data_IF_550403523616
#
_entry.id   IF_550403523616
#
_cell.length_a   1.000
_cell.length_b   1.000
_cell.length_c   1.000
_cell.angle_alpha   90.00
_cell.angle_beta   90.00
_cell.angle_gamma   90.00
#
_symmetry.space_group_name_H-M   'P 1'
#
loop_
_entity.id
_entity.type
_entity.pdbx_description
1 polymer ?
#
# COMPACT_ATOMS: atom_id res chain seq x y z
N UNK A 1 -16.65 -30.00 -1.66
CA UNK A 1 -17.10 -28.51 -1.39
C UNK A 1 -16.96 -28.32 0.26
N UNK A 2 -15.54 -27.55 0.40
CA UNK A 2 -15.01 -27.36 1.64
C UNK A 2 -14.41 -25.67 1.55
N UNK A 3 -14.93 -25.05 2.79
CA UNK A 3 -13.91 -24.07 2.89
C UNK A 3 -13.17 -23.58 3.70
N UNK A 4 -12.59 -22.97 4.49
CA UNK A 4 -12.18 -22.80 5.74
C UNK A 4 -12.62 -21.47 6.25
N UNK A 5 -13.06 -21.62 7.44
CA UNK A 5 -13.87 -19.99 8.30
C UNK A 5 -12.98 -20.26 9.19
N UNK A 6 -12.26 -18.69 9.28
CA UNK A 6 -11.27 -18.49 10.52
C UNK A 6 -12.30 -17.14 11.60
N UNK A 7 -12.90 -17.81 12.33
CA UNK A 7 -14.22 -16.69 12.94
C UNK A 7 -13.17 -15.87 14.37
N UNK A 8 -12.17 -16.57 14.90
CA UNK A 8 -11.48 -15.70 15.77
C UNK A 8 -10.06 -16.51 16.00
N UNK A 9 -9.43 -15.97 16.98
CA UNK A 9 -7.85 -16.97 16.95
C UNK A 9 -7.35 -16.72 15.92
N UNK A 10 -5.94 -17.70 15.95
CA UNK A 10 -5.14 -17.82 15.05
C UNK A 10 -4.70 -18.99 14.71
N UNK A 11 -5.23 -19.45 12.91
CA UNK A 11 -5.38 -20.58 12.65
C UNK A 11 -3.55 -20.36 12.13
N UNK A 12 -2.77 -21.20 12.39
CA UNK A 12 -1.21 -21.66 11.69
C UNK A 12 -1.57 -22.57 10.99
N UNK A 13 -1.02 -22.62 9.97
CA UNK A 13 -0.56 -23.61 8.93
C UNK A 13 1.03 -23.25 8.26
N UNK A 14 1.31 -24.83 7.77
CA UNK A 14 2.57 -25.05 7.16
C UNK A 14 2.12 -25.37 5.44
N UNK A 15 1.09 -25.39 5.22
CA UNK A 15 0.68 -25.54 3.79
C UNK A 15 -0.57 -25.46 3.39
N UNK A 16 -0.40 -25.06 2.13
CA UNK A 16 -2.23 -24.73 1.53
C UNK A 16 -3.63 -25.93 1.94
N UNK A 17 -2.59 -26.94 1.62
CA UNK A 17 -3.80 -28.23 2.37
C UNK A 17 -4.06 -28.24 3.60
N UNK A 18 -3.58 -27.68 4.59
CA UNK A 18 -4.32 -27.59 5.57
C UNK A 18 -5.63 -26.52 5.85
N UNK A 19 -5.33 -25.66 4.49
CA UNK A 19 -7.15 -24.64 4.55
C UNK A 19 -8.09 -25.59 3.58
N UNK A 20 -7.91 -26.91 3.27
CA UNK A 20 -8.57 -27.97 2.55
C UNK A 20 -8.26 -27.93 1.17
N UNK A 21 -9.32 -28.23 0.09
CA UNK A 21 -8.97 -28.18 -0.68
C UNK A 21 -9.03 -26.81 -1.77
N UNK A 22 -8.06 -26.31 -2.55
CA UNK A 22 -7.76 -25.37 -3.40
C UNK A 22 -8.83 -24.79 -3.82
N UNK A 23 -9.83 -24.66 -4.27
CA UNK A 23 -11.15 -24.43 -4.75
C UNK A 23 -12.11 -23.93 -3.17
N UNK A 24 -11.65 -24.41 -2.40
CA UNK A 24 -12.41 -24.14 -1.10
C UNK A 24 -11.75 -22.20 -0.68
N UNK A 25 -12.79 -21.21 -0.64
CA UNK A 25 -12.39 -20.15 -0.18
C UNK A 25 -12.18 -20.07 1.45
N UNK A 26 -11.42 -19.23 1.63
CA UNK A 26 -11.01 -19.25 3.39
C UNK A 26 -11.44 -17.49 3.67
N UNK A 27 -12.77 -17.79 4.24
CA UNK A 27 -13.48 -16.71 4.98
C UNK A 27 -12.95 -16.29 5.92
N UNK A 28 -12.77 -14.52 6.50
CA UNK A 28 -12.91 -13.81 7.84
C UNK A 28 -14.18 -14.07 8.48
N UNK A 29 -14.01 -13.68 9.62
CA UNK A 29 -14.98 -13.02 10.26
C UNK A 29 -14.17 -12.58 11.84
N UNK A 30 -13.01 -12.59 11.96
CA UNK A 30 -12.48 -11.96 13.26
C UNK A 30 -11.13 -12.74 13.12
N UNK A 31 -10.35 -13.81 12.84
CA UNK A 31 -9.13 -14.56 13.41
C UNK A 31 -8.27 -14.29 12.36
N UNK A 32 -6.97 -14.66 12.09
CA UNK A 32 -5.89 -14.52 11.29
C UNK A 32 -5.33 -15.91 11.24
N UNK A 33 -4.85 -15.63 9.89
CA UNK A 33 -4.12 -16.36 9.26
C UNK A 33 -3.03 -16.35 9.46
N UNK A 34 -2.13 -17.65 10.18
CA UNK A 34 -0.42 -17.01 10.43
C UNK A 34 0.38 -18.26 9.00
N UNK A 35 1.31 -18.30 8.56
CA UNK A 35 1.80 -19.19 8.03
C UNK A 35 3.22 -19.89 8.96
N UNK A 36 3.45 -21.12 8.87
CA UNK A 36 4.70 -21.50 9.97
C UNK A 36 5.00 -22.31 9.24
N UNK A 37 5.63 -22.38 8.04
CA UNK A 37 6.54 -22.85 7.11
C UNK A 37 7.44 -22.29 5.71
N UNK A 38 8.49 -22.59 5.67
CA UNK A 38 9.35 -21.39 4.95
C UNK A 38 9.50 -22.07 3.57
N UNK A 39 9.19 -21.18 2.71
CA UNK A 39 9.19 -21.45 1.42
C UNK A 39 7.86 -20.67 0.50
N UNK A 40 8.08 -20.88 -0.80
CA UNK A 40 6.89 -20.31 -1.91
C UNK A 40 5.62 -21.50 -1.44
N UNK A 41 4.96 -21.21 -0.43
CA UNK A 41 3.88 -21.78 -0.09
C UNK A 41 2.64 -21.87 -0.94
N UNK A 42 2.37 -21.33 -1.78
CA UNK A 42 2.01 -21.18 -3.32
C UNK A 42 2.62 -20.30 -4.30
N UNK A 43 2.50 -22.01 -5.36
CA UNK A 43 2.72 -22.05 -6.28
C UNK A 43 1.40 -22.03 -6.67
N UNK A 44 0.26 -21.60 -7.16
CA UNK A 44 -0.55 -20.47 -7.22
C UNK A 44 -2.08 -21.93 -7.28
N UNK A 45 -2.52 -22.17 -6.01
CA UNK A 45 -4.07 -22.74 -5.89
C UNK A 45 -4.83 -20.94 -6.60
N UNK A 46 -5.91 -20.96 -7.24
CA UNK A 46 -6.58 -19.58 -7.26
C UNK A 46 -7.34 -19.52 -6.16
N UNK A 47 -7.05 -19.87 -4.95
CA UNK A 47 -7.90 -19.58 -3.81
C UNK A 47 -8.50 -18.52 -3.50
N UNK A 48 -9.67 -17.96 -3.41
CA UNK A 48 -10.12 -17.09 -2.81
C UNK A 48 -10.26 -16.65 -1.54
N UNK A 49 -10.09 -15.30 -1.16
CA UNK A 49 -9.97 -14.58 0.42
C UNK A 49 -11.28 -14.22 0.58
N UNK A 50 -12.09 -14.05 1.78
CA UNK A 50 -13.09 -13.31 1.88
C UNK A 50 -13.20 -12.75 3.02
N UNK A 51 -13.55 -11.53 3.42
CA UNK A 51 -13.97 -11.17 4.44
C UNK A 51 -15.34 -10.73 4.62
N UNK A 52 -15.88 -11.12 6.00
CA UNK A 52 -17.19 -11.21 6.39
C UNK A 52 -17.42 -10.98 7.69
N UNK A 53 -17.80 -9.51 7.95
CA UNK A 53 -17.91 -8.53 8.78
C UNK A 53 -16.30 -8.30 9.85
N UNK A 54 -15.06 -8.58 9.22
CA UNK A 54 -14.27 -8.94 9.78
C UNK A 54 -13.23 -8.74 8.75
N UNK A 55 -12.20 -7.83 9.37
CA UNK A 55 -10.97 -7.66 8.15
C UNK A 55 -10.07 -9.25 8.09
N UNK A 56 -9.72 -9.35 6.94
CA UNK A 56 -8.67 -10.64 6.89
C UNK A 56 -6.86 -10.12 7.08
N UNK A 57 -6.42 -11.00 8.06
CA UNK A 57 -5.50 -10.77 9.21
C UNK A 57 -4.53 -11.99 8.45
N UNK A 58 -3.60 -11.37 7.83
CA UNK A 58 -2.63 -12.28 7.42
C UNK A 58 -1.63 -12.06 8.49
N UNK A 59 -0.53 -13.13 9.43
CA UNK A 59 0.61 -12.98 9.62
C UNK A 59 1.54 -14.16 9.54
N UNK A 60 2.47 -13.17 8.98
CA UNK A 60 3.79 -13.91 8.03
C UNK A 60 5.34 -13.45 9.38
N UNK A 61 5.60 -14.68 10.07
CA UNK A 61 6.81 -14.75 10.97
C UNK A 61 8.20 -14.26 10.50
N UNK A 62 8.98 -13.58 11.35
CA UNK A 62 10.56 -13.87 10.70
C UNK A 62 11.26 -14.93 8.97
N UNK A 63 11.50 -14.07 8.11
CA UNK A 63 12.08 -14.84 6.91
C UNK A 63 10.97 -15.44 6.12
N UNK A 64 9.62 -15.53 7.00
CA UNK A 64 8.32 -16.31 5.68
C UNK A 64 8.00 -15.10 4.62
N UNK A 65 7.30 -15.56 3.59
CA UNK A 65 6.60 -15.09 2.85
C UNK A 65 5.49 -15.64 2.33
N UNK A 66 4.28 -14.67 2.26
CA UNK A 66 2.66 -15.68 2.25
C UNK A 66 2.56 -15.14 0.52
N UNK A 67 2.15 -16.04 -0.17
CA UNK A 67 1.81 -15.78 -1.83
C UNK A 67 0.09 -15.71 -1.82
N UNK A 68 -0.48 -14.24 -2.58
CA UNK A 68 -1.72 -14.90 -2.59
C UNK A 68 -2.10 -14.30 -3.90
N UNK A 69 -2.47 -15.51 -4.58
CA UNK A 69 -2.85 -15.29 -6.11
C UNK A 69 -4.68 -15.03 -6.12
N UNK A 70 -5.38 -15.89 -5.56
CA UNK A 70 -6.77 -15.90 -5.54
C UNK A 70 -7.59 -14.62 -5.18
N UNK A 71 -6.92 -13.57 -4.77
CA UNK A 71 -8.17 -12.18 -5.16
C UNK A 71 -8.84 -12.29 -3.22
N UNK A 72 -8.66 -11.25 -2.94
CA UNK A 72 -9.61 -10.93 -1.84
C UNK A 72 -10.67 -9.85 -2.20
N UNK A 73 -11.90 -10.15 -1.05
CA UNK A 73 -13.24 -9.66 -1.67
C UNK A 73 -13.61 -9.43 -0.27
N UNK A 74 -14.59 -8.90 -0.22
CA UNK A 74 -16.01 -8.76 0.58
C UNK A 74 -15.95 -7.15 1.50
N UNK A 75 -16.52 -7.33 2.60
CA UNK A 75 -17.21 -6.24 3.35
C UNK A 75 -15.85 -5.40 4.64
N UNK A 76 -15.09 -5.93 4.65
CA UNK A 76 -13.89 -5.48 5.93
C UNK A 76 -12.59 -5.42 4.80
N UNK A 77 -11.54 -5.38 5.57
CA UNK A 77 -10.32 -4.34 5.50
C UNK A 77 -9.09 -5.90 4.97
N UNK A 78 -8.05 -5.45 5.14
CA UNK A 78 -7.08 -6.26 4.97
C UNK A 78 -5.87 -5.75 6.03
N UNK A 79 -5.31 -6.70 7.22
CA UNK A 79 -4.53 -6.53 7.98
C UNK A 79 -3.20 -7.28 7.57
N UNK A 80 -2.31 -6.84 7.81
CA UNK A 80 -0.72 -7.40 7.52
C UNK A 80 0.06 -7.40 8.71
N UNK A 81 0.21 -8.27 9.50
CA UNK A 81 1.26 -8.72 10.81
C UNK A 81 2.38 -9.64 10.60
N UNK A 82 3.28 -9.45 11.56
CA UNK A 82 4.52 -10.16 11.11
C UNK A 82 5.66 -9.33 10.72
N UNK A 83 6.85 -10.24 10.75
CA UNK A 83 7.63 -9.15 10.09
C UNK A 83 8.35 -9.23 8.59
N UNK A 84 7.38 -10.88 8.54
CA UNK A 84 7.48 -11.45 6.89
C UNK A 84 7.01 -10.66 5.58
N UNK A 85 6.98 -11.33 4.99
CA UNK A 85 6.02 -10.53 3.57
C UNK A 85 4.86 -11.34 3.34
N UNK A 86 4.41 -10.38 3.24
CA UNK A 86 2.79 -11.00 2.15
C UNK A 86 3.05 -10.21 0.73
N UNK A 87 3.06 -11.36 0.23
CA UNK A 87 3.13 -11.35 -1.45
C UNK A 87 1.42 -10.81 -1.82
N UNK A 88 0.76 -10.33 -2.41
CA UNK A 88 -0.24 -10.38 -3.73
C UNK A 88 0.19 -10.19 -5.09
N UNK A 89 -0.51 -11.18 -5.74
CA UNK A 89 -0.50 -11.40 -6.65
C UNK A 89 -1.49 -11.66 -7.62
N UNK A 90 -2.67 -11.39 -7.36
CA UNK A 90 -3.60 -11.24 -7.56
C UNK A 90 -4.10 -10.20 -8.75
N UNK A 91 -5.30 -10.03 -9.29
CA UNK A 91 -5.85 -8.86 -10.33
C UNK A 91 -6.27 -8.77 -9.19
N UNK A 92 -6.64 -7.15 -8.85
CA UNK A 92 -7.62 -6.05 -8.37
C UNK A 92 -8.74 -6.85 -7.27
N UNK A 93 -8.18 -6.20 -5.53
CA UNK A 93 -8.49 -6.79 -4.56
C UNK A 93 -10.11 -6.25 -4.69
N UNK A 94 -10.79 -6.62 -4.19
CA UNK A 94 -12.57 -6.17 -3.82
C UNK A 94 -13.20 -5.70 -2.84
N UNK A 95 -12.50 -5.73 -2.00
CA UNK A 95 -12.80 -5.60 -0.23
C UNK A 95 -13.08 -4.16 -0.36
N UNK A 96 -13.80 -3.82 0.45
CA UNK A 96 -14.20 -2.36 0.54
C UNK A 96 -13.60 -1.74 2.08
N UNK A 97 -12.85 -2.74 3.03
CA UNK A 97 -12.37 -1.69 4.22
C UNK A 97 -11.00 -1.37 4.00
N UNK A 98 -10.10 -1.04 5.14
CA UNK A 98 -8.83 -0.08 4.95
C UNK A 98 -7.37 -1.44 4.83
N UNK A 99 -6.80 -0.69 4.37
CA UNK A 99 -5.48 -2.07 4.65
C UNK A 99 -4.57 -1.11 5.34
N UNK A 100 -4.02 -2.54 6.21
CA UNK A 100 -3.59 -1.76 7.25
C UNK A 100 -1.91 -2.69 7.43
N UNK A 101 -0.79 -2.26 7.21
CA UNK A 101 0.33 -2.88 7.39
C UNK A 101 1.03 -2.52 8.95
N UNK A 102 0.58 -3.36 9.90
CA UNK A 102 1.30 -3.06 11.20
C UNK A 102 2.73 -3.54 11.20
N UNK A 103 3.53 -4.49 10.29
CA UNK A 103 4.41 -4.95 10.77
C UNK A 103 5.19 -5.93 9.00
N UNK A 104 6.31 -5.68 9.17
CA UNK A 104 7.02 -6.17 7.59
C UNK A 104 6.54 -5.59 6.10
N UNK A 105 6.33 -6.74 5.15
CA UNK A 105 6.29 -6.06 3.98
C UNK A 105 4.91 -6.27 3.51
N UNK A 106 3.84 -5.60 2.82
CA UNK A 106 2.72 -6.04 1.48
C UNK A 106 3.63 -5.92 0.29
N UNK A 107 3.92 -6.79 -0.66
CA UNK A 107 4.48 -6.60 -2.10
C UNK A 107 3.16 -6.86 -2.55
N UNK A 108 3.42 -5.83 -3.88
CA UNK A 108 2.91 -6.07 -4.83
C UNK A 108 3.77 -6.14 -6.05
N UNK A 109 2.83 -7.18 -6.91
CA UNK A 109 3.53 -8.10 -7.98
C UNK A 109 2.42 -7.99 -9.39
N UNK A 110 1.45 -7.02 -9.58
CA UNK A 110 0.26 -6.87 -10.73
C UNK A 110 0.11 -5.49 -10.49
N UNK A 111 -0.43 -5.54 -11.93
CA UNK A 111 -0.69 -3.36 -12.38
C UNK A 111 -1.79 -2.66 -10.94
N UNK A 112 -2.98 -3.51 -10.81
CA UNK A 112 -3.68 -3.16 -9.65
C UNK A 112 -4.27 -4.09 -8.52
N UNK A 113 -3.53 -3.94 -7.29
CA UNK A 113 -3.48 -4.51 -5.92
C UNK A 113 -4.71 -4.43 -4.89
N UNK A 114 -4.43 -3.14 -4.43
CA UNK A 114 -5.61 -2.94 -3.74
C UNK A 114 -6.90 -2.18 -3.82
N UNK A 115 -7.97 -2.21 -3.68
CA UNK A 115 -9.13 -1.44 -3.61
C UNK A 115 -8.47 0.64 -3.95
N UNK A 116 -8.81 0.80 -5.15
CA UNK A 116 -8.22 2.08 -5.32
C UNK A 116 -9.21 2.99 -4.00
N UNK A 117 -10.14 2.64 -3.17
CA UNK A 117 -11.08 3.41 -2.27
C UNK A 117 -10.09 3.20 -0.94
N UNK A 118 -9.35 2.17 -0.60
CA UNK A 118 -9.13 1.69 0.49
C UNK A 118 -8.10 2.89 1.59
N UNK A 119 -8.08 2.86 2.71
CA UNK A 119 -7.07 3.42 3.56
C UNK A 119 -5.81 2.50 3.88
N UNK A 120 -5.08 3.19 3.13
CA UNK A 120 -3.79 2.46 3.54
C UNK A 120 -2.72 3.17 4.42
N UNK A 121 -2.96 1.99 5.88
CA UNK A 121 -1.92 2.39 6.72
C UNK A 121 -0.45 1.92 6.85
N UNK A 122 0.91 2.60 6.33
CA UNK A 122 2.49 1.79 6.24
C UNK A 122 2.72 2.21 7.66
N UNK A 123 2.85 1.09 8.67
CA UNK A 123 3.45 0.94 9.56
C UNK A 123 4.62 0.10 9.46
N UNK A 124 4.58 -1.02 8.63
CA UNK A 124 6.06 -2.15 7.95
C UNK A 124 6.40 -1.16 6.70
N UNK A 125 6.20 -2.13 5.70
CA UNK A 125 6.64 -1.69 4.27
C UNK A 125 5.24 -1.91 3.09
N UNK A 126 5.48 -1.09 2.26
CA UNK A 126 4.53 -1.16 1.21
C UNK A 126 5.69 -1.23 -0.10
N UNK A 127 5.43 -2.55 -0.49
CA UNK A 127 6.28 -2.73 -1.41
C UNK A 127 6.10 -2.54 -3.17
N UNK A 128 6.61 -1.84 -4.13
CA UNK A 128 6.74 -2.33 -5.50
C UNK A 128 7.63 -2.76 -6.18
N UNK A 129 7.18 -4.06 -6.59
CA UNK A 129 8.28 -5.06 -7.08
C UNK A 129 7.89 -5.08 -9.16
N UNK A 130 7.06 -4.47 -9.37
CA UNK A 130 7.03 -4.15 -11.05
C UNK A 130 6.59 -2.90 -11.45
N UNK A 131 6.67 -2.31 -12.77
CA UNK A 131 7.00 -0.74 -13.33
C UNK A 131 4.99 -0.80 -12.92
N UNK A 132 4.44 -0.51 -11.94
CA UNK A 132 3.04 -0.13 -12.44
C UNK A 132 2.54 0.53 -11.34
N UNK A 133 1.47 1.32 -11.39
CA UNK A 133 0.30 2.04 -10.75
C UNK A 133 -0.53 1.91 -9.64
N UNK A 134 -0.34 2.03 -8.74
CA UNK A 134 -1.39 1.77 -7.40
C UNK A 134 -2.13 2.99 -7.37
N UNK A 135 -3.92 2.91 -6.95
CA UNK A 135 -4.34 4.27 -6.40
C UNK A 135 -4.81 3.54 -4.93
N UNK A 136 -4.87 4.21 -4.16
CA UNK A 136 -5.21 4.47 -2.70
C UNK A 136 -5.66 5.52 -2.60
N UNK A 137 -6.88 5.38 -1.52
CA UNK A 137 -8.25 6.13 -1.34
C UNK A 137 -7.56 7.25 -0.06
N UNK A 138 -6.22 6.69 0.72
CA UNK A 138 -5.25 7.82 1.35
C UNK A 138 -4.20 6.97 1.89
N UNK A 139 -3.28 7.93 1.95
CA UNK A 139 -2.63 7.53 3.10
C UNK A 139 -1.50 7.37 4.49
N UNK A 140 -1.49 6.76 4.91
CA UNK A 140 -1.14 7.25 6.64
C UNK A 140 -0.08 5.96 6.97
N UNK A 141 0.65 6.46 8.20
CA UNK A 141 1.40 5.88 9.67
C UNK A 141 3.00 6.42 9.56
N UNK A 142 4.22 5.61 9.62
CA UNK A 142 4.89 5.91 9.78
C UNK A 142 5.91 5.00 9.07
N UNK A 143 5.54 3.98 8.29
CA UNK A 143 6.37 3.06 7.76
C UNK A 143 7.20 3.06 6.46
N UNK A 144 7.53 2.57 5.11
CA UNK A 144 8.21 3.02 4.52
C UNK A 144 7.08 2.60 3.01
N UNK A 145 7.18 3.49 1.69
CA UNK A 145 6.67 2.96 1.18
C UNK A 145 8.18 2.54 0.05
N UNK A 146 8.03 1.82 -0.91
CA UNK A 146 9.73 1.09 -1.25
C UNK A 146 9.03 0.90 -3.02
N UNK A 147 9.67 1.88 -4.05
CA UNK A 147 9.91 1.60 -5.22
C UNK A 147 10.79 0.55 -5.60
N UNK A 148 10.59 -0.52 -5.58
CA UNK A 148 11.98 -1.40 -5.73
C UNK A 148 12.58 -2.11 -7.04
N UNK A 149 11.58 -1.65 -8.36
CA UNK A 149 12.04 -1.43 -9.85
C UNK A 149 12.37 -0.09 -10.29
N UNK A 150 13.61 -0.28 -11.00
CA UNK A 150 14.42 0.82 -11.53
C UNK A 150 13.49 1.46 -12.41
N UNK A 151 12.46 1.67 -13.18
CA UNK A 151 11.55 2.11 -14.01
C UNK A 151 9.38 1.91 -13.73
N UNK A 152 8.62 2.80 -13.74
CA UNK A 152 7.09 2.96 -13.94
C UNK A 152 6.56 2.80 -12.67
N UNK A 153 7.40 2.70 -11.32
CA UNK A 153 6.60 2.22 -10.09
C UNK A 153 5.87 3.66 -9.83
N UNK A 154 4.67 3.55 -9.57
CA UNK A 154 3.79 5.24 -9.27
C UNK A 154 2.49 4.57 -8.23
N UNK A 155 2.98 5.64 -7.01
CA UNK A 155 2.20 5.30 -6.21
C UNK A 155 0.72 7.29 -6.63
N UNK A 156 -0.39 6.58 -6.52
CA UNK A 156 -1.54 7.47 -6.44
C UNK A 156 -2.03 7.80 -5.25
N UNK A 157 -2.76 8.32 -4.78
CA UNK A 157 -2.79 8.68 -2.93
C UNK A 157 -3.85 9.72 -2.93
N UNK A 158 -5.07 9.35 -2.76
CA UNK A 158 -6.47 10.68 -2.26
C UNK A 158 -7.80 10.37 -3.34
N UNK A 159 -7.73 9.10 -4.02
CA UNK A 159 -9.01 8.55 -4.48
C UNK A 159 -10.29 9.07 -3.71
N UNK A 160 -10.27 8.78 -2.20
CA UNK A 160 -10.86 9.27 -1.43
C UNK A 160 -11.57 10.90 -0.77
N UNK A 161 -11.16 11.64 -1.25
CA UNK A 161 -10.61 12.90 -0.62
C UNK A 161 -10.29 12.95 0.58
N UNK A 162 -9.65 11.90 1.45
CA UNK A 162 -9.55 12.20 3.17
C UNK A 162 -8.06 13.04 2.97
N UNK A 163 -8.18 13.98 4.30
CA UNK A 163 -7.08 14.28 4.40
C UNK A 163 -6.15 13.44 5.67
N UNK A 164 -4.55 12.70 5.30
CA UNK A 164 -4.08 12.67 5.94
C UNK A 164 -2.24 13.20 6.47
N UNK A 165 -2.17 12.45 6.96
CA UNK A 165 -0.29 12.44 7.25
C UNK A 165 0.16 11.51 7.31
N UNK A 166 1.11 11.14 6.73
CA UNK A 166 2.49 9.90 6.12
C UNK A 166 3.48 10.33 6.70
N UNK A 167 4.16 10.24 7.74
CA UNK A 167 5.62 10.39 8.32
C UNK A 167 6.33 8.97 8.11
N UNK A 168 5.77 8.16 7.55
CA UNK A 168 7.24 7.43 6.62
C UNK A 168 7.68 7.89 5.63
N UNK A 169 8.64 7.45 5.15
CA UNK A 169 9.59 7.47 4.13
C UNK A 169 9.39 6.73 3.06
N UNK A 170 9.29 7.51 1.57
CA UNK A 170 9.01 6.96 0.41
C UNK A 170 10.42 6.62 0.06
N UNK A 171 10.94 5.65 -0.54
CA UNK A 171 12.01 5.68 -1.20
C UNK A 171 12.35 4.74 -2.29
N UNK A 172 13.13 4.56 -3.36
CA UNK A 172 13.26 4.49 -4.63
C UNK A 172 14.71 2.97 -4.69
N UNK A 173 14.63 2.01 -5.36
CA UNK A 173 15.72 1.70 -5.13
C UNK A 173 16.78 1.76 -6.84
N UNK A 174 17.31 3.05 -7.00
CA UNK A 174 17.69 3.09 -7.96
C UNK A 174 16.58 3.95 -9.06
N UNK A 175 15.49 3.65 -9.20
CA UNK A 175 14.53 3.67 -10.19
C UNK A 175 13.59 5.46 -9.77
N UNK A 176 12.82 5.52 -10.94
CA UNK A 176 11.92 6.37 -11.22
C UNK A 176 10.67 6.92 -10.39
N UNK A 177 10.89 5.89 -9.14
CA UNK A 177 9.25 5.91 -8.30
C UNK A 177 8.84 7.11 -8.12
N UNK A 178 7.19 7.43 -8.99
CA UNK A 178 6.75 8.38 -8.83
C UNK A 178 5.56 8.52 -7.42
N UNK A 179 5.11 9.58 -7.28
CA UNK A 179 4.44 10.04 -6.48
C UNK A 179 3.01 11.02 -7.05
N UNK A 180 1.85 10.51 -7.18
CA UNK A 180 0.79 11.98 -7.38
C UNK A 180 0.08 11.98 -6.38
N UNK A 181 -0.43 13.37 -5.75
CA UNK A 181 -1.25 13.40 -5.16
C UNK A 181 -2.58 13.87 -5.86
N UNK A 182 -4.08 13.36 -5.94
CA UNK A 182 -5.19 12.81 -6.65
C UNK A 182 -6.33 13.81 -5.38
N UNK A 183 -7.00 14.15 -5.59
CA UNK A 183 -8.55 14.60 -5.18
C UNK A 183 -8.52 15.15 -4.20
N UNK A 184 -9.35 16.11 -3.40
CA UNK A 184 -9.71 17.25 -2.65
C UNK A 184 -8.69 17.27 -1.37
N UNK A 185 -8.82 15.95 -0.69
CA UNK A 185 -7.98 16.27 0.90
C UNK A 185 -6.60 16.59 0.25
N UNK A 186 -6.13 16.62 1.85
CA UNK A 186 -4.86 17.17 1.93
C UNK A 186 -3.90 15.72 2.43
N UNK A 187 -2.95 15.61 1.80
CA UNK A 187 -1.63 15.29 2.23
C UNK A 187 -0.26 15.49 2.66
N UNK A 188 -0.17 15.20 3.93
CA UNK A 188 1.00 16.12 4.86
C UNK A 188 2.17 15.09 4.23
N UNK A 189 3.64 14.85 3.79
CA UNK A 189 4.36 14.50 4.00
C UNK A 189 5.61 14.77 4.74
N UNK A 190 5.81 13.96 6.48
CA UNK A 190 6.74 14.37 6.75
C UNK A 190 8.20 13.85 6.94
N UNK A 191 8.14 12.95 6.51
CA UNK A 191 9.91 11.26 5.77
C UNK A 191 10.67 12.21 5.29
N UNK A 192 11.65 11.97 5.20
CA UNK A 192 13.31 12.03 4.22
C UNK A 192 12.96 11.33 3.08
N UNK A 193 12.37 11.70 2.51
CA UNK A 193 12.18 10.60 0.93
C UNK A 193 13.39 10.88 -0.03
N UNK A 194 13.11 9.60 -0.52
CA UNK A 194 14.40 9.70 -2.04
C UNK A 194 14.48 9.06 -2.85
N UNK A 195 12.80 8.80 -3.98
CA UNK A 195 12.60 8.64 -4.72
C UNK A 195 13.21 9.65 -5.57
N UNK A 196 13.41 9.77 -6.81
CA UNK A 196 13.57 10.56 -8.22
C UNK A 196 12.59 10.76 -9.23
N UNK A 197 11.79 10.37 -8.96
CA UNK A 197 10.89 10.30 -10.08
C UNK A 197 9.83 11.15 -10.01
N UNK A 198 10.08 12.00 -9.75
CA UNK A 198 8.96 13.21 -8.96
C UNK A 198 7.90 13.37 -8.31
N UNK A 199 7.38 14.26 -7.71
CA UNK A 199 5.79 14.29 -7.29
C UNK A 199 5.23 15.23 -7.85
N UNK A 200 3.82 14.79 -8.67
CA UNK A 200 2.37 15.48 -9.10
C UNK A 200 1.40 15.93 -8.35
N UNK A 201 1.08 17.02 -8.54
CA UNK A 201 -0.08 17.35 -7.32
C UNK A 201 -1.29 17.88 -8.44
N UNK A 202 -1.73 17.12 -8.40
CA UNK A 202 -3.33 16.79 -9.70
C UNK A 202 -4.49 17.45 -9.12
N UNK A 203 -4.99 17.10 -7.74
CA UNK A 203 -6.21 18.22 -6.55
C UNK A 203 -5.39 18.16 -5.46
N UNK A 204 -6.30 19.00 -4.40
CA UNK A 204 -6.03 19.45 -2.98
C UNK A 204 -4.98 19.82 -2.92
N UNK A 205 -4.47 19.18 -1.80
CA UNK A 205 -3.31 20.41 -1.09
C UNK A 205 -2.24 19.10 -0.87
N UNK A 206 -1.20 19.19 -1.24
CA UNK A 206 0.06 18.42 -0.62
C UNK A 206 1.12 19.44 0.39
N UNK A 207 1.29 19.14 1.32
CA UNK A 207 2.07 19.96 2.46
C UNK A 207 3.46 18.85 3.07
N UNK A 208 4.37 19.77 2.94
CA UNK A 208 5.76 19.32 2.84
C UNK A 208 6.17 19.41 4.71
N UNK A 209 6.35 18.13 5.13
CA UNK A 209 6.72 18.77 6.50
C UNK A 209 8.46 18.73 6.74
N UNK A 210 9.04 18.26 5.70
CA UNK A 210 10.43 17.81 5.45
C UNK A 210 11.10 18.55 4.27
N UNK A 211 12.14 18.79 4.11
CA UNK A 211 12.93 19.39 2.84
C UNK A 211 13.00 18.54 1.66
N UNK A 212 13.24 17.28 2.10
CA UNK A 212 12.85 16.09 0.97
C UNK A 212 11.72 15.35 1.02
N UNK A 213 10.43 16.26 1.76
CA UNK A 213 9.58 14.87 1.76
C UNK A 213 8.75 14.38 0.27
N UNK A 214 9.14 15.19 -0.38
CA UNK A 214 8.47 14.91 -1.97
C UNK A 214 9.53 14.50 -2.94
N UNK A 215 10.48 13.54 -2.42
CA UNK A 215 12.14 13.10 -3.00
C UNK A 215 12.74 14.06 -3.17
N UNK A 216 13.36 13.81 -4.51
CA UNK A 216 14.39 14.42 -5.21
C UNK A 216 14.00 14.81 -6.87
N UNK A 217 13.34 14.36 -6.71
CA UNK A 217 12.64 14.60 -8.46
C UNK A 217 11.85 15.60 -8.36
N UNK A 218 11.48 16.54 -9.52
CA UNK A 218 10.66 17.40 -9.57
C UNK A 218 9.29 17.39 -9.33
N UNK A 219 8.68 18.70 -8.61
CA UNK A 219 7.12 18.80 -7.88
C UNK A 219 7.06 19.49 -9.12
N UNK A 220 5.36 18.86 -10.09
CA UNK A 220 4.55 19.24 -10.84
C UNK A 220 3.75 19.57 -10.36
N UNK A 221 2.76 21.07 -10.35
CA UNK A 221 1.62 20.97 -9.77
C UNK A 221 0.52 21.95 -10.86
N UNK A 222 -0.70 21.01 -10.91
CA UNK A 222 -1.61 21.04 -11.72
C UNK A 222 -3.04 21.23 -11.11
N UNK A 223 -3.16 22.79 -11.39
CA UNK A 223 -4.54 23.54 -10.77
C UNK A 223 -5.00 22.98 -8.99
N UNK A 224 -3.65 23.02 -8.50
CA UNK A 224 -3.84 22.20 -6.98
C UNK A 224 -2.58 23.30 -6.02
N UNK A 225 -2.69 22.97 -4.95
CA UNK A 225 -1.65 23.78 -4.06
C UNK A 225 -0.87 22.75 -3.31
N UNK A 226 0.63 23.30 -3.26
CA UNK A 226 1.98 22.68 -2.80
C UNK A 226 1.77 23.79 -1.29
N UNK A 227 2.16 23.80 -0.25
CA UNK A 227 2.36 23.62 1.19
C UNK A 227 3.54 23.46 1.66
N UNK A 228 4.31 24.38 2.40
CA UNK A 228 5.43 23.59 3.64
C UNK A 228 5.28 24.24 4.97
N UNK A 229 6.56 23.43 5.81
CA UNK A 229 6.28 23.75 7.34
C UNK A 229 7.61 24.75 7.22
N UNK A 230 7.52 25.63 8.61
CA UNK A 230 8.40 26.85 8.90
C UNK A 230 9.70 26.01 8.85
N UNK A 231 10.54 26.59 7.93
CA UNK A 231 12.18 25.80 7.64
C UNK A 231 12.28 24.75 7.58
N UNK A 232 11.28 24.80 6.23
CA UNK A 232 11.19 23.37 4.97
C UNK A 232 12.39 23.95 4.04
N UNK A 233 13.01 23.78 3.24
CA UNK A 233 13.79 24.13 2.21
C UNK A 233 13.33 23.07 0.85
N UNK A 234 12.84 24.13 0.03
CA UNK A 234 12.29 22.86 -1.23
C UNK A 234 13.65 23.30 -2.11
N UNK A 235 14.28 21.99 -2.06
CA UNK A 235 15.18 21.98 -3.25
C UNK A 235 14.75 21.34 -4.67
N UNK A 236 13.63 20.91 -4.69
CA UNK A 236 13.29 20.11 -6.15
C UNK A 236 12.79 21.56 -7.12
N UNK A 237 13.30 21.18 -8.31
CA UNK A 237 12.62 22.01 -9.06
C UNK A 237 11.15 22.00 -9.19
N UNK A 238 10.47 23.02 -8.92
CA UNK A 238 8.68 23.23 -9.11
C UNK A 238 8.58 23.74 -11.13
N UNK A 239 7.87 23.33 -11.52
CA UNK A 239 6.83 22.99 -12.25
C UNK A 239 5.11 23.20 -12.19
N UNK A 240 5.20 24.73 -12.55
CA UNK A 240 3.72 25.37 -12.30
C UNK A 240 2.79 25.17 -14.22
N UNK A 241 1.74 24.13 -13.72
CA UNK A 241 0.82 23.95 -14.74
C UNK A 241 -0.57 24.27 -14.30
N UNK A 242 -1.70 24.98 -15.40
CA UNK A 242 -3.02 25.51 -15.33
C UNK A 242 -3.53 25.63 -13.72
N UNK A 243 -2.86 27.08 -13.59
CA UNK A 243 -3.71 27.49 -12.71
C UNK A 243 -3.03 27.16 -11.31
N UNK A 244 -1.75 26.68 -11.25
CA UNK A 244 -1.17 26.16 -9.88
C UNK A 244 -1.11 27.18 -9.18
N UNK A 245 -1.68 27.01 -7.49
CA UNK A 245 -0.77 27.94 -6.57
C UNK A 245 -0.43 27.73 -5.81
N UNK A 246 1.04 28.64 -5.48
CA UNK A 246 1.71 27.97 -4.31
C UNK A 246 1.78 29.03 -3.10
N UNK A 247 1.49 28.46 -1.91
CA UNK A 247 0.90 28.97 -0.70
C UNK A 247 2.41 29.70 0.29
N UNK A 248 3.19 30.42 -0.11
CA UNK A 248 4.59 30.53 0.65
C UNK A 248 3.64 31.15 2.37
#
# INVERSE_FOLDING_TARGET
SGGTTISDGTLSISSDVNLGNASGTVIFKGGTLRIDDYGPLFTPPTRQFLTDGANAIFETPPGFFLDISGGISGDAGLVKNGPGTLVLRTTASTYAGPTTINAGTLQRRQDELLPDGTDLTVNGVFEFQLGVTETVGSLSGSGSVRFFTTTGNHLRVGANNTSTTFGGIISANGGDGQLTKIGTGTLTLTGDSTYSGGTTISGGTLVLGHSNAAGTGPITITGSTLGYANGVNIANAIVLENDATLNV
#
